data_IF_348823270841
#
_entry.id   IF_348823270841
#
_cell.length_a   1.000
_cell.length_b   1.000
_cell.length_c   1.000
_cell.angle_alpha   90.00
_cell.angle_beta   90.00
_cell.angle_gamma   90.00
#
_symmetry.space_group_name_H-M   'P 1'
#
loop_
_entity.id
_entity.type
_entity.pdbx_description
1 polymer ?
#
# COMPACT_ATOMS: atom_id res chain seq x y z
N UNK A 1 3.52 -6.90 0.28
CA UNK A 1 3.70 -5.97 1.51
C UNK A 1 3.44 -5.66 3.09
N UNK A 2 2.60 -5.31 3.53
CA UNK A 2 2.46 -4.94 4.94
C UNK A 2 2.27 -6.18 5.86
N UNK A 3 1.71 -6.87 5.47
CA UNK A 3 1.44 -8.77 6.08
C UNK A 3 2.82 -9.32 6.50
N UNK A 4 3.73 -8.63 5.83
CA UNK A 4 5.27 -9.62 6.18
C UNK A 4 5.98 -8.58 6.80
N UNK A 5 6.19 -8.92 8.07
CA UNK A 5 7.10 -8.24 8.76
C UNK A 5 8.62 -8.38 9.75
N UNK A 6 9.48 -7.43 9.17
CA UNK A 6 11.12 -8.02 10.02
C UNK A 6 10.94 -8.02 11.43
N UNK A 7 11.71 -8.99 11.80
CA UNK A 7 12.03 -9.55 13.34
C UNK A 7 13.06 -9.10 14.03
N UNK A 8 13.97 -7.83 13.09
CA UNK A 8 14.84 -6.95 13.66
C UNK A 8 15.53 -6.11 12.46
N UNK A 9 16.30 -5.14 13.24
CA UNK A 9 15.98 -4.96 14.17
C UNK A 9 14.75 -4.17 14.75
N UNK A 10 14.75 -3.82 16.04
CA UNK A 10 13.91 -3.19 16.89
C UNK A 10 13.02 -1.89 16.37
N UNK A 11 14.13 -1.45 16.21
CA UNK A 11 13.68 0.41 15.59
C UNK A 11 12.70 0.10 14.58
N UNK A 12 13.11 -0.69 13.59
CA UNK A 12 12.58 -1.01 11.67
C UNK A 12 10.97 -1.73 12.25
N UNK A 13 11.23 -2.62 13.33
CA UNK A 13 10.03 -3.28 13.46
C UNK A 13 8.91 -2.66 14.18
N UNK A 14 9.50 -1.65 15.27
CA UNK A 14 8.41 -0.58 15.11
C UNK A 14 8.19 0.74 14.31
N UNK A 15 9.00 0.84 13.65
CA UNK A 15 8.49 1.69 12.55
C UNK A 15 7.73 1.48 11.45
N UNK A 16 7.67 -0.07 11.41
CA UNK A 16 6.30 -0.83 10.85
C UNK A 16 5.39 -0.71 11.00
N UNK A 17 5.36 -1.46 12.46
CA UNK A 17 3.85 -1.30 13.01
C UNK A 17 3.73 0.53 13.46
N UNK A 18 4.11 0.64 13.65
CA UNK A 18 3.96 2.78 13.69
C UNK A 18 2.73 3.17 12.31
N UNK A 19 3.58 2.86 11.44
CA UNK A 19 3.12 3.33 10.23
C UNK A 19 1.97 2.57 9.28
N UNK A 20 2.26 0.68 9.60
CA UNK A 20 1.95 0.28 8.68
C UNK A 20 0.47 -0.57 9.51
N UNK A 21 0.39 -0.64 10.44
CA UNK A 21 -0.47 -1.67 11.21
C UNK A 21 -2.44 -0.14 11.03
N UNK A 22 -2.44 0.62 11.17
CA UNK A 22 -3.51 1.39 10.94
C UNK A 22 -3.81 1.19 9.65
N UNK A 23 -3.48 0.95 8.86
CA UNK A 23 -3.91 0.70 7.58
C UNK A 23 -4.68 -0.97 7.67
N UNK A 24 -3.91 -1.51 8.15
CA UNK A 24 -4.65 -2.94 9.10
C UNK A 24 -5.74 -3.02 9.39
N UNK A 25 -5.96 -1.84 10.57
CA UNK A 25 -6.60 -2.21 11.82
C UNK A 25 -8.30 -1.30 11.29
N UNK A 26 -7.41 -0.24 9.42
CA UNK A 26 -8.97 0.37 9.00
C UNK A 26 -9.47 -0.88 8.17
N UNK A 27 -8.85 -1.59 7.71
CA UNK A 27 -9.12 -2.82 6.90
C UNK A 27 -10.32 -3.46 7.57
N UNK A 28 -10.46 -4.03 9.07
CA UNK A 28 -10.54 -5.06 10.05
C UNK A 28 -11.65 -4.34 10.27
N UNK A 29 -11.84 -2.89 10.71
CA UNK A 29 -12.88 -2.18 10.91
C UNK A 29 -13.68 -1.93 10.13
N UNK A 30 -13.46 -1.39 8.84
CA UNK A 30 -14.60 -1.24 7.90
C UNK A 30 -15.01 -1.83 7.24
N UNK A 31 -14.10 -3.08 6.79
CA UNK A 31 -14.94 -4.08 6.11
C UNK A 31 -14.84 -5.60 6.86
N UNK A 32 -14.38 -5.63 7.83
CA UNK A 32 -14.08 -7.00 8.50
C UNK A 32 -13.03 -7.74 8.15
N UNK A 33 -12.45 -6.75 7.45
CA UNK A 33 -11.05 -7.96 7.25
C UNK A 33 -9.84 -7.94 7.63
N UNK A 34 -9.60 -9.30 8.57
CA UNK A 34 -8.46 -9.41 9.31
C UNK A 34 -7.14 -10.33 8.87
N UNK A 35 -6.77 -9.47 8.61
CA UNK A 35 -5.14 -10.06 7.95
C UNK A 35 -4.12 -10.52 8.85
N UNK A 36 -3.73 -11.60 8.35
CA UNK A 36 -2.51 -12.40 9.64
C UNK A 36 -1.62 -11.63 9.20
N UNK A 37 -0.48 -11.19 9.96
CA UNK A 37 0.94 -10.66 9.60
C UNK A 37 1.60 -12.11 10.22
N UNK A 38 2.44 -11.85 9.19
CA UNK A 38 3.70 -12.88 9.62
C UNK A 38 4.97 -11.97 10.11
N UNK A 39 5.75 -12.71 10.22
CA UNK A 39 6.76 -12.95 10.94
C UNK A 39 8.22 -13.35 10.31
N UNK A 40 9.66 -12.29 9.76
CA UNK A 40 10.44 -12.93 9.14
C UNK A 40 10.11 -13.56 8.05
N UNK A 41 10.65 -14.79 7.31
CA UNK A 41 10.03 -15.06 6.35
C UNK A 41 9.14 -16.40 5.80
N UNK A 42 8.09 -16.29 6.99
CA UNK A 42 7.21 -17.41 7.93
C UNK A 42 6.17 -16.77 6.12
N UNK A 43 5.58 -17.57 5.81
CA UNK A 43 4.80 -18.08 4.95
C UNK A 43 3.17 -18.08 5.51
N UNK A 44 2.09 -16.82 5.46
CA UNK A 44 0.60 -17.39 6.01
C UNK A 44 0.11 -17.33 5.28
N UNK A 45 -1.07 -18.38 5.17
CA UNK A 45 -1.71 -18.40 4.35
C UNK A 45 -3.00 -17.12 4.44
N UNK A 46 -3.48 -16.46 4.21
CA UNK A 46 -4.22 -15.32 4.77
C UNK A 46 -6.26 -16.18 4.70
N UNK A 47 -6.84 -15.52 5.81
CA UNK A 47 -8.15 -16.00 5.79
C UNK A 47 -9.01 -15.95 4.36
N UNK A 48 -9.96 -16.80 4.40
CA UNK A 48 -10.49 -16.43 2.58
C UNK A 48 -11.61 -15.31 2.79
N UNK A 49 -12.53 -15.35 4.45
CA UNK A 49 -13.20 -14.04 4.33
C UNK A 49 -12.38 -12.75 4.35
N UNK A 50 -10.92 -12.54 4.38
CA UNK A 50 -10.85 -11.23 4.62
C UNK A 50 -10.19 -11.25 3.20
N UNK A 51 -9.88 -12.01 2.35
CA UNK A 51 -9.29 -11.98 0.63
C UNK A 51 -10.96 -11.38 0.13
N UNK A 52 -12.11 -12.12 0.87
CA UNK A 52 -13.42 -11.79 0.35
C UNK A 52 -13.68 -10.37 0.37
N UNK A 53 -13.70 -9.75 1.92
CA UNK A 53 -14.20 -8.84 2.25
C UNK A 53 -13.59 -7.95 1.88
N UNK A 54 -12.04 -7.58 1.42
CA UNK A 54 -11.52 -6.93 0.75
C UNK A 54 -12.07 -6.81 -0.86
N UNK A 55 -11.90 -8.16 -1.29
CA UNK A 55 -12.45 -8.11 -2.73
C UNK A 55 -14.01 -7.68 -3.42
N UNK A 56 -14.47 -7.31 -2.03
CA UNK A 56 -16.06 -6.75 -1.93
C UNK A 56 -15.48 -5.35 -1.81
N UNK A 57 -14.42 -4.84 -1.01
CA UNK A 57 -14.87 -3.06 -1.25
C UNK A 57 -14.41 -2.79 -2.50
N UNK A 58 -13.09 -3.66 -3.71
CA UNK A 58 -13.23 -3.59 -4.41
C UNK A 58 -14.09 -2.92 -5.50
N UNK A 59 -15.41 -3.79 -5.49
CA UNK A 59 -16.49 -3.55 -6.38
C UNK A 59 -16.86 -2.33 -6.35
N UNK A 60 -16.47 -1.48 -5.26
CA UNK A 60 -17.48 0.20 -6.05
C UNK A 60 -16.06 0.77 -6.98
N UNK A 61 -15.26 -0.31 -7.41
CA UNK A 61 -14.27 0.40 -8.90
C UNK A 61 -14.16 -0.36 -9.75
N UNK A 62 -15.42 -0.67 -9.78
CA UNK A 62 -15.96 -1.70 -11.23
C UNK A 62 -15.22 -0.66 -12.65
N UNK A 63 -14.61 0.35 -12.26
CA UNK A 63 -14.40 0.61 -14.47
C UNK A 63 -13.05 -0.12 -14.55
N UNK A 64 -12.72 -0.18 -15.83
CA UNK A 64 -11.92 -0.75 -15.97
C UNK A 64 -10.87 0.14 -15.43
N UNK A 65 -10.62 1.58 -16.08
CA UNK A 65 -10.30 2.45 -16.04
C UNK A 65 -9.29 2.84 -14.09
N UNK A 66 -10.66 2.61 -12.96
CA UNK A 66 -10.63 2.31 -11.99
C UNK A 66 -9.35 1.58 -11.23
N UNK A 67 -10.09 -0.17 -12.09
CA UNK A 67 -9.31 -1.11 -11.76
C UNK A 67 -7.95 -1.05 -12.11
N UNK A 68 -7.24 -0.40 -13.43
CA UNK A 68 -5.94 0.31 -13.91
C UNK A 68 -5.50 0.86 -13.11
N UNK A 69 -5.72 1.52 -12.54
CA UNK A 69 -5.32 2.80 -11.77
C UNK A 69 -4.66 2.15 -10.17
N UNK A 70 -6.00 1.69 -9.55
CA UNK A 70 -5.50 0.36 -8.85
C UNK A 70 -4.69 -0.36 -8.64
N UNK A 71 -4.22 -1.28 -9.80
CA UNK A 71 -3.41 -2.31 -9.92
C UNK A 71 -1.82 -1.47 -10.35
N UNK A 72 -1.98 -0.60 -10.61
CA UNK A 72 -0.85 0.36 -11.21
C UNK A 72 -0.51 0.72 -9.88
N UNK A 73 -0.78 1.70 -8.92
CA UNK A 73 -0.75 1.96 -7.60
C UNK A 73 -0.19 0.82 -6.78
N UNK A 74 -0.64 0.06 -6.80
CA UNK A 74 -0.52 -1.64 -6.23
C UNK A 74 0.74 -2.20 -6.93
N UNK A 75 1.03 -2.50 -8.06
CA UNK A 75 2.31 -2.16 -8.57
C UNK A 75 3.55 -1.22 -7.95
N UNK A 76 3.40 -0.12 -7.90
CA UNK A 76 4.50 0.79 -7.32
C UNK A 76 4.57 0.66 -6.36
N UNK A 77 3.61 0.62 -5.39
CA UNK A 77 3.62 0.52 -3.37
C UNK A 77 3.61 -0.93 -3.38
N UNK A 78 4.19 -2.05 -4.00
CA UNK A 78 3.54 -3.48 -3.88
C UNK A 78 2.87 -4.04 -2.62
N UNK A 79 1.67 -2.86 -2.84
CA UNK A 79 0.30 -3.13 -1.34
C UNK A 79 -0.93 -3.07 -2.46
N UNK A 80 -1.52 -3.67 -2.80
CA UNK A 80 -3.39 -3.19 -3.02
C UNK A 80 -4.27 -3.09 -2.03
N UNK A 81 -3.53 -3.26 -0.55
CA UNK A 81 -3.92 -2.67 0.60
C UNK A 81 -4.00 -1.28 0.31
N UNK A 82 -2.70 -0.64 0.19
CA UNK A 82 -1.91 0.70 -0.35
C UNK A 82 -2.69 1.40 -0.76
N UNK A 83 -2.76 0.92 -1.82
CA UNK A 83 -3.60 0.96 -3.21
C UNK A 83 -5.47 1.98 -2.66
N UNK A 84 -5.78 0.73 -2.49
CA UNK A 84 -7.48 0.87 -2.24
C UNK A 84 -7.72 2.10 -0.97
N UNK A 85 -6.20 2.21 0.03
CA UNK A 85 -6.70 2.78 0.97
C UNK A 85 -5.93 4.48 0.72
N UNK A 86 -5.54 4.70 -0.51
CA UNK A 86 -5.25 6.13 -1.06
C UNK A 86 -6.93 6.56 -1.82
N UNK A 87 -7.16 5.42 -2.58
CA UNK A 87 -8.75 5.10 -3.30
C UNK A 87 -9.82 5.53 -2.48
N UNK A 88 -9.67 5.33 -1.50
CA UNK A 88 -11.16 5.76 -0.26
C UNK A 88 -10.77 6.60 0.82
N UNK A 89 -9.62 7.47 0.40
CA UNK A 89 -8.78 8.95 0.78
C UNK A 89 -8.58 8.20 2.20
N UNK A 90 -8.14 7.40 2.86
CA UNK A 90 -7.84 7.39 4.21
C UNK A 90 -6.54 7.59 4.36
N UNK A 91 -5.24 7.63 3.03
CA UNK A 91 -4.26 8.13 3.20
C UNK A 91 -4.26 8.84 1.72
N UNK A 92 -3.27 9.90 2.03
CA UNK A 92 -2.86 10.63 0.62
C UNK A 92 -1.95 9.77 -0.08
N UNK A 93 -1.59 10.33 -1.37
CA UNK A 93 -0.40 9.51 -2.25
C UNK A 93 0.72 9.39 -1.68
N UNK A 94 1.33 10.85 -1.04
CA UNK A 94 2.61 10.85 0.07
C UNK A 94 2.89 9.90 1.10
N UNK A 95 1.65 10.09 1.52
CA UNK A 95 1.79 9.11 2.75
C UNK A 95 2.09 7.69 2.42
N UNK A 96 1.07 7.09 1.24
CA UNK A 96 1.54 5.95 0.39
C UNK A 96 2.87 5.55 -0.35
N UNK A 97 3.54 6.70 -0.56
CA UNK A 97 4.98 6.31 -1.09
C UNK A 97 5.51 6.32 0.10
N UNK A 98 5.74 6.94 1.19
CA UNK A 98 6.28 6.81 2.59
C UNK A 98 6.36 5.10 3.11
N UNK A 99 4.56 4.91 3.22
CA UNK A 99 4.32 3.93 3.87
C UNK A 99 5.16 2.76 2.84
N UNK A 100 5.16 2.66 1.60
CA UNK A 100 5.45 1.84 0.79
C UNK A 100 7.07 1.71 0.51
N UNK A 101 7.72 2.61 0.81
CA UNK A 101 9.19 3.04 0.63
C UNK A 101 9.88 3.18 2.26
N UNK A 102 9.19 2.47 3.14
CA UNK A 102 9.79 2.92 4.47
C UNK A 102 10.92 2.31 4.95
N UNK A 103 10.75 0.87 4.15
CA UNK A 103 12.14 -0.18 4.42
C UNK A 103 13.10 -0.19 3.86
N UNK A 104 12.90 0.40 2.19
CA UNK A 104 14.15 1.45 1.61
C UNK A 104 14.41 2.19 1.87
N UNK A 105 13.94 3.58 2.35
CA UNK A 105 14.32 4.70 2.97
C UNK A 105 15.03 4.23 4.61
N UNK A 106 14.43 3.30 5.75
CA UNK A 106 15.76 2.82 6.20
C UNK A 106 16.88 2.43 6.38
N UNK A 107 17.03 0.98 5.15
CA UNK A 107 18.01 1.23 4.53
C UNK A 107 19.23 2.07 4.00
N UNK A 108 18.58 3.05 3.00
CA UNK A 108 19.14 4.34 2.93
C UNK A 108 20.01 5.22 4.21
N UNK A 109 19.29 4.82 5.00
CA UNK A 109 19.74 5.95 6.20
C UNK A 109 21.15 5.29 6.98
N UNK A 110 21.19 4.07 6.83
CA UNK A 110 22.50 2.96 7.81
C UNK A 110 23.09 2.98 6.10
N UNK A 111 23.01 2.86 5.09
CA UNK A 111 24.27 2.09 4.12
C UNK A 111 24.18 3.47 3.05
N UNK A 112 23.86 4.50 3.47
CA UNK A 112 23.69 5.43 2.29
C UNK A 112 22.56 5.16 0.88
N UNK A 113 22.59 6.26 0.16
CA UNK A 113 21.48 6.53 -0.97
C UNK A 113 22.57 5.61 -2.37
N UNK A 114 21.98 4.74 -2.75
CA UNK A 114 22.19 4.31 -4.38
C UNK A 114 21.30 5.30 -5.34
N UNK A 115 22.42 6.08 -6.31
CA UNK A 115 22.07 6.76 -7.25
C UNK A 115 20.88 6.22 -8.47
N UNK A 116 21.04 4.78 -8.42
CA UNK A 116 20.45 4.42 -9.70
C UNK A 116 18.87 3.62 -9.11
N UNK A 117 18.86 3.13 -7.68
CA UNK A 117 17.81 3.30 -6.86
C UNK A 117 16.63 4.94 -7.21
N UNK A 118 17.45 5.84 -6.42
CA UNK A 118 16.89 6.81 -6.26
C UNK A 118 16.50 7.00 -7.82
N UNK A 119 16.88 7.27 -8.79
CA UNK A 119 16.63 7.82 -10.22
C UNK A 119 15.20 7.24 -10.78
N UNK A 120 15.30 5.93 -10.35
CA UNK A 120 13.66 4.30 -10.35
C UNK A 120 12.70 4.90 -9.61
N UNK A 121 13.10 5.30 -8.31
CA UNK A 121 11.93 5.64 -7.61
C UNK A 121 11.55 6.92 -7.53
N UNK A 122 12.09 8.17 -8.12
CA UNK A 122 11.97 9.20 -8.97
C UNK A 122 10.79 9.01 -9.73
N UNK A 123 10.98 8.14 -11.08
CA UNK A 123 10.54 7.76 -12.13
C UNK A 123 9.18 7.12 -11.75
N UNK A 124 9.42 6.37 -10.65
CA UNK A 124 7.76 5.54 -10.42
C UNK A 124 7.15 6.30 -9.39
N UNK A 125 7.92 7.54 -8.61
CA UNK A 125 6.85 8.58 -7.86
C UNK A 125 6.03 9.53 -8.81
N UNK A 126 6.74 9.76 -9.82
CA UNK A 126 5.98 10.39 -11.17
C UNK A 126 5.07 9.93 -11.69
N UNK A 127 5.19 8.92 -11.89
CA UNK A 127 3.73 7.69 -12.40
C UNK A 127 3.54 7.32 -11.57
N UNK A 128 3.14 6.77 -10.44
CA UNK A 128 1.82 6.73 -9.60
C UNK A 128 1.00 8.21 -8.83
N UNK A 129 1.75 9.69 -8.90
CA UNK A 129 0.97 11.00 -9.24
C UNK A 129 -0.39 10.95 -10.77
N UNK A 130 0.85 10.62 -11.26
CA UNK A 130 0.03 10.48 -12.75
C UNK A 130 -1.42 9.87 -12.66
N UNK A 131 -1.05 8.60 -12.50
CA UNK A 131 -2.13 7.53 -11.67
C UNK A 131 -3.27 8.28 -11.06
N UNK A 132 -2.77 8.79 -9.73
CA UNK A 132 -3.35 9.11 -8.74
C UNK A 132 -4.64 10.49 -9.44
N UNK A 133 -3.85 10.76 -9.93
CA UNK A 133 -4.56 12.29 -10.89
C UNK A 133 -5.49 11.35 -11.64
N UNK A 134 -5.23 10.59 -12.63
CA UNK A 134 -6.40 10.08 -13.52
C UNK A 134 -7.53 9.02 -12.60
N UNK A 135 -7.18 8.81 -11.47
CA UNK A 135 -8.32 7.82 -10.65
C UNK A 135 -9.21 9.11 -10.13
N UNK A 136 -8.54 10.42 -9.53
CA UNK A 136 -9.60 11.34 -9.15
C UNK A 136 -10.48 11.67 -10.01
N UNK A 137 -10.12 12.38 -11.23
CA UNK A 137 -10.60 12.80 -12.33
C UNK A 137 -11.98 11.88 -12.39
N UNK A 138 -11.98 10.07 -12.58
CA UNK A 138 -12.97 9.68 -12.71
C UNK A 138 -13.75 9.20 -12.06
N UNK A 139 -12.92 9.27 -10.69
CA UNK A 139 -14.10 9.05 -9.40
C UNK A 139 -15.01 10.19 -9.40
N UNK A 140 -14.88 11.69 -9.11
CA UNK A 140 -15.81 12.78 -9.43
C UNK A 140 -16.90 12.59 -10.75
N UNK A 141 -15.97 11.92 -12.39
CA UNK A 141 -16.87 11.92 -12.74
C UNK A 141 -18.28 10.76 -12.65
N UNK A 142 -18.04 9.84 -11.68
CA UNK A 142 -18.54 8.25 -11.42
C UNK A 142 -19.36 9.06 -9.72
N UNK A 143 -18.90 10.03 -9.24
CA UNK A 143 -19.56 10.67 -8.26
C UNK A 143 -19.69 9.19 -7.12
N UNK A 144 -18.07 8.71 -6.93
CA UNK A 144 -17.56 7.91 -6.37
C UNK A 144 -17.00 8.30 -5.06
#
# INVERSE_FOLDING_TARGET
>A
MLFYRVDSPRELVERQSQRWDPLIDWMARVFGANFILSRGISYKKQPLEAINAFSGALQKYNSQIMLSCLHMMATFTNSVLVSLAVAENIISINEAWEIAYLEEDWMNDYWGYDSEAQKRREFYFREINAVFTVLSVVKITKKI
#
